data_IF_043802522514
#
_entry.id   IF_043802522514
#
_cell.length_a   1.000
_cell.length_b   1.000
_cell.length_c   1.000
_cell.angle_alpha   90.00
_cell.angle_beta   90.00
_cell.angle_gamma   90.00
#
_symmetry.space_group_name_H-M   'P 1'
#
loop_
_entity.id
_entity.type
_entity.pdbx_description
1 polymer ?
#
# COMPACT_ATOMS: atom_id res chain seq x y z
N UNK A 1 -22.02 9.13 48.31
CA UNK A 1 -21.40 8.05 47.68
C UNK A 1 -21.76 7.35 46.51
N UNK A 2 -23.28 6.55 47.14
CA UNK A 2 -24.23 6.28 46.23
C UNK A 2 -25.17 6.72 45.27
N UNK A 3 -24.75 8.19 45.45
CA UNK A 3 -25.45 9.41 44.10
C UNK A 3 -24.93 9.50 43.27
N UNK A 4 -23.18 9.33 43.45
CA UNK A 4 -22.35 9.05 42.61
C UNK A 4 -22.36 8.04 42.03
N UNK A 5 -22.20 7.23 42.29
CA UNK A 5 -22.16 6.38 42.22
C UNK A 5 -23.36 5.57 40.90
N UNK A 6 -24.56 6.20 40.89
CA UNK A 6 -25.30 6.17 40.43
C UNK A 6 -25.66 7.05 38.76
N UNK A 7 -24.81 8.27 39.22
CA UNK A 7 -24.73 9.20 38.40
C UNK A 7 -23.35 8.63 37.18
N UNK A 8 -22.67 8.01 37.70
CA UNK A 8 -21.40 6.96 36.89
C UNK A 8 -22.27 6.28 35.81
N UNK A 9 -22.94 5.61 36.79
CA UNK A 9 -23.42 4.29 35.87
C UNK A 9 -24.73 4.97 34.87
N UNK A 10 -24.91 5.48 35.24
CA UNK A 10 -26.49 6.52 34.14
C UNK A 10 -25.75 7.04 33.05
N UNK A 11 -24.21 7.59 33.41
CA UNK A 11 -23.24 7.89 32.25
C UNK A 11 -22.96 7.31 31.23
N UNK A 12 -22.34 5.79 31.74
CA UNK A 12 -21.71 4.71 31.30
C UNK A 12 -22.86 4.10 30.26
N UNK A 13 -24.31 3.82 30.63
CA UNK A 13 -25.53 3.27 30.33
C UNK A 13 -26.00 4.30 29.24
N UNK A 14 -25.47 5.81 29.04
CA UNK A 14 -26.27 6.99 28.60
C UNK A 14 -24.82 6.65 26.93
N UNK A 15 -23.31 6.17 27.40
CA UNK A 15 -22.88 6.11 26.46
C UNK A 15 -22.76 5.02 25.55
N UNK A 16 -22.97 3.58 26.48
CA UNK A 16 -22.82 2.01 25.99
C UNK A 16 -23.94 1.94 25.46
N UNK A 17 -24.69 2.42 25.68
CA UNK A 17 -26.58 1.97 25.30
C UNK A 17 -27.24 3.27 24.28
N UNK A 18 -26.77 4.50 24.03
CA UNK A 18 -27.64 5.74 23.52
C UNK A 18 -27.39 5.21 22.18
N UNK A 19 -28.65 5.82 21.56
CA UNK A 19 -28.82 6.01 20.14
C UNK A 19 -29.05 7.23 19.51
N UNK A 20 -28.50 8.45 20.48
CA UNK A 20 -28.47 9.92 19.82
C UNK A 20 -27.31 9.68 19.05
N UNK A 21 -27.61 10.23 17.75
CA UNK A 21 -26.69 10.17 16.86
C UNK A 21 -25.41 11.09 17.15
N UNK A 22 -24.92 11.45 18.18
CA UNK A 22 -24.18 12.46 18.50
C UNK A 22 -23.43 11.80 19.48
N UNK A 23 -23.66 11.02 20.55
CA UNK A 23 -23.04 9.82 21.16
C UNK A 23 -22.93 8.73 20.73
N UNK A 24 -23.90 8.08 19.80
CA UNK A 24 -23.33 6.65 18.92
C UNK A 24 -22.11 6.99 18.06
N UNK A 25 -21.75 8.44 17.30
CA UNK A 25 -21.09 8.82 16.50
C UNK A 25 -19.54 8.85 17.18
N UNK A 26 -19.76 9.37 18.24
CA UNK A 26 -18.12 8.96 19.28
C UNK A 26 -17.62 7.76 19.75
N UNK A 27 -18.75 6.85 20.33
CA UNK A 27 -18.47 5.84 20.62
C UNK A 27 -18.29 5.09 19.33
N UNK A 28 -18.79 4.94 17.95
CA UNK A 28 -17.86 4.42 16.95
C UNK A 28 -16.73 4.83 16.71
N UNK A 29 -16.47 5.88 16.76
CA UNK A 29 -15.11 6.50 16.68
C UNK A 29 -14.08 5.63 17.96
N UNK A 30 -14.13 6.43 19.30
CA UNK A 30 -13.83 5.24 20.06
C UNK A 30 -13.41 3.87 19.94
N UNK A 31 -13.97 2.93 19.58
CA UNK A 31 -14.57 1.80 19.33
C UNK A 31 -13.16 1.41 17.85
N UNK A 32 -13.66 2.07 16.96
CA UNK A 32 -12.21 2.33 15.74
C UNK A 32 -10.98 2.62 16.28
N UNK A 33 -10.91 3.18 17.23
CA UNK A 33 -9.82 3.95 17.67
C UNK A 33 -8.99 2.90 18.20
N UNK A 34 -9.82 2.21 19.25
CA UNK A 34 -9.11 1.53 20.18
C UNK A 34 -9.00 -0.24 19.69
N UNK A 35 -9.78 0.30 18.77
CA UNK A 35 -9.61 -1.54 17.80
C UNK A 35 -8.55 -1.59 16.69
N UNK A 36 -7.98 -0.34 16.04
CA UNK A 36 -7.09 -0.17 15.32
C UNK A 36 -5.45 -0.41 15.67
N UNK A 37 -5.50 -0.14 17.21
CA UNK A 37 -4.18 -0.21 18.03
C UNK A 37 -4.33 -0.95 19.01
N UNK A 38 -3.41 -2.41 18.43
CA UNK A 38 -3.26 -3.06 19.52
C UNK A 38 -2.66 -3.38 20.81
N UNK A 39 -2.26 -2.04 21.15
CA UNK A 39 -2.34 -1.95 22.59
C UNK A 39 -3.09 -1.30 23.27
N UNK A 40 -4.26 -0.87 23.04
CA UNK A 40 -5.45 -0.45 23.14
C UNK A 40 -6.86 -1.37 23.21
N UNK A 41 -7.00 -2.04 22.25
CA UNK A 41 -7.78 -3.04 22.44
C UNK A 41 -8.83 -3.22 23.77
N UNK A 42 -8.41 -3.27 25.25
CA UNK A 42 -8.76 -3.34 26.12
C UNK A 42 -9.14 -2.33 26.43
N UNK A 43 -9.29 -1.51 25.68
CA UNK A 43 -10.00 -0.35 26.18
C UNK A 43 -11.14 -0.48 26.13
N UNK A 44 -11.73 -1.21 24.93
CA UNK A 44 -12.89 -1.42 24.16
C UNK A 44 -13.53 -2.60 24.65
N UNK A 45 -12.70 -3.63 24.79
CA UNK A 45 -13.22 -4.69 25.26
C UNK A 45 -13.59 -5.30 26.87
N UNK A 46 -12.83 -4.33 27.43
CA UNK A 46 -13.06 -3.86 28.75
C UNK A 46 -14.47 -2.89 29.24
N UNK A 47 -14.59 -2.12 28.45
CA UNK A 47 -15.42 -1.07 29.13
C UNK A 47 -17.21 -1.10 28.54
N UNK A 48 -16.91 -1.72 27.19
CA UNK A 48 -18.14 -1.79 26.15
C UNK A 48 -18.52 -3.23 26.29
N UNK A 49 -19.85 -3.78 25.85
CA UNK A 49 -20.24 -4.93 25.41
C UNK A 49 -19.94 -5.59 24.14
N UNK A 50 -19.15 -6.61 24.09
CA UNK A 50 -19.00 -7.78 22.49
C UNK A 50 -20.08 -6.93 21.36
N UNK A 51 -21.06 -7.23 21.50
CA UNK A 51 -22.23 -6.96 20.80
C UNK A 51 -21.89 -5.59 19.97
N UNK A 52 -21.74 -4.31 20.67
CA UNK A 52 -21.63 -2.99 20.35
C UNK A 52 -20.34 -2.51 19.64
N UNK A 53 -19.55 -3.27 20.14
CA UNK A 53 -18.15 -3.61 19.19
C UNK A 53 -18.18 -4.29 18.29
N UNK A 54 -18.99 -5.33 17.86
CA UNK A 54 -19.13 -5.88 16.62
C UNK A 54 -19.85 -5.04 15.97
N UNK A 55 -21.14 -4.79 16.31
CA UNK A 55 -21.69 -3.83 15.45
C UNK A 55 -21.05 -2.52 14.83
N UNK A 56 -20.03 -1.62 15.50
CA UNK A 56 -19.15 -0.60 15.53
C UNK A 56 -18.15 -1.04 14.27
N UNK A 57 -17.87 -2.30 13.92
CA UNK A 57 -16.96 -3.14 13.56
C UNK A 57 -17.60 -3.64 11.89
N UNK A 58 -18.77 -3.78 12.08
CA UNK A 58 -19.37 -4.31 10.95
C UNK A 58 -19.70 -3.37 10.56
N UNK A 59 -20.23 -1.96 11.08
CA UNK A 59 -20.81 -1.11 9.89
C UNK A 59 -19.23 -0.45 9.31
N UNK A 60 -18.54 -0.57 9.57
CA UNK A 60 -16.79 -0.29 9.17
C UNK A 60 -16.45 -1.14 7.72
N UNK A 61 -16.43 -2.52 8.02
CA UNK A 61 -16.46 -3.49 7.14
C UNK A 61 -17.28 -3.58 5.93
N UNK A 62 -18.72 -2.89 6.39
CA UNK A 62 -19.61 -2.96 4.88
C UNK A 62 -19.22 -2.14 4.57
N UNK A 63 -18.77 -0.67 5.02
CA UNK A 63 -18.51 0.46 4.20
C UNK A 63 -16.87 0.09 3.43
N UNK A 64 -15.94 -0.85 3.91
CA UNK A 64 -14.63 -1.13 3.21
C UNK A 64 -14.96 -1.94 2.30
N UNK A 65 -16.09 -3.02 2.26
CA UNK A 65 -16.52 -3.78 1.10
C UNK A 65 -17.38 -3.14 -0.16
N UNK A 66 -18.29 -2.22 0.15
CA UNK A 66 -18.62 -1.17 -1.15
C UNK A 66 -17.34 -0.49 -1.42
N UNK A 67 -16.52 0.02 -0.97
CA UNK A 67 -15.60 0.87 -1.40
C UNK A 67 -14.61 -0.07 -2.28
N UNK A 68 -14.70 -1.49 -1.56
CA UNK A 68 -14.09 -2.55 -2.57
C UNK A 68 -14.45 -2.75 -4.07
N UNK A 69 -15.81 -2.82 -3.82
CA UNK A 69 -16.66 -3.52 -4.78
C UNK A 69 -17.07 -2.09 -6.11
N UNK A 70 -16.89 -1.08 -5.64
CA UNK A 70 -16.72 0.12 -6.28
C UNK A 70 -15.29 0.30 -6.85
N UNK A 71 -14.21 -0.18 -6.61
CA UNK A 71 -13.11 -0.03 -6.86
C UNK A 71 -12.36 -1.52 -7.90
N UNK A 72 -13.81 -2.23 -8.08
CA UNK A 72 -13.92 -4.12 -8.65
C UNK A 72 -12.97 -3.18 -10.48
N UNK A 73 -12.41 -4.38 -10.78
CA UNK A 73 -11.94 -4.06 -12.18
C UNK A 73 -12.77 -4.06 -13.74
N UNK A 74 -14.21 -4.04 -13.13
CA UNK A 74 -14.84 -3.49 -13.98
C UNK A 74 -14.98 -1.91 -13.95
N UNK A 75 -14.79 -1.20 -13.11
CA UNK A 75 -14.60 0.58 -13.16
C UNK A 75 -13.32 0.75 -14.16
N UNK A 76 -12.17 0.30 -13.88
CA UNK A 76 -11.05 0.19 -15.06
C UNK A 76 -11.06 0.04 -16.37
N UNK A 77 -11.98 -1.02 -16.96
CA UNK A 77 -12.48 -1.56 -17.84
C UNK A 77 -13.25 -0.34 -18.85
N UNK A 78 -14.34 0.20 -18.01
CA UNK A 78 -14.94 1.56 -18.53
C UNK A 78 -14.53 2.60 -18.74
N UNK A 79 -12.92 3.06 -18.77
CA UNK A 79 -11.44 4.30 -18.82
C UNK A 79 -11.90 4.57 -20.28
N UNK A 80 -12.78 5.05 -21.21
CA UNK A 80 -12.53 5.33 -22.79
C UNK A 80 -11.30 6.00 -23.08
N UNK A 81 -10.04 5.66 -21.74
CA UNK A 81 -8.40 6.12 -21.95
C UNK A 81 -7.91 4.93 -21.28
N UNK A 82 -8.32 4.02 -20.93
CA UNK A 82 -7.67 2.90 -20.51
C UNK A 82 -6.79 2.51 -22.02
N UNK A 83 -5.90 2.73 -22.81
CA UNK A 83 -5.01 2.05 -23.29
C UNK A 83 -5.09 0.50 -22.73
N UNK A 84 -5.25 -0.61 -24.07
CA UNK A 84 -5.28 -1.43 -22.94
C UNK A 84 -3.29 -2.07 -22.75
N UNK A 85 -3.27 -2.27 -21.38
CA UNK A 85 -1.84 -2.63 -21.24
C UNK A 85 -1.22 -3.47 -22.54
N UNK A 86 -0.45 -3.10 -23.40
CA UNK A 86 -0.11 -4.30 -24.56
C UNK A 86 0.03 -5.78 -24.03
N UNK A 87 -1.49 -6.48 -24.22
CA UNK A 87 -1.04 -7.75 -24.21
C UNK A 87 0.00 -8.18 -25.18
N UNK A 88 1.09 -8.56 -24.11
CA UNK A 88 2.59 -9.45 -25.12
C UNK A 88 1.79 -10.18 -26.23
N UNK A 89 1.54 -9.75 -27.26
CA UNK A 89 1.78 -10.79 -28.57
C UNK A 89 3.54 -10.91 -28.78
N UNK A 90 3.44 -12.30 -28.62
CA UNK A 90 5.07 -12.87 -28.96
C UNK A 90 5.02 -12.58 -30.17
N UNK A 91 4.81 -11.32 -30.76
CA UNK A 91 5.89 -11.21 -32.21
C UNK A 91 7.20 -11.75 -31.71
N UNK A 92 8.04 -12.93 -32.09
CA UNK A 92 9.15 -13.14 -32.09
C UNK A 92 9.56 -12.36 -33.56
N UNK A 93 10.10 -11.38 -32.49
CA UNK A 93 11.80 -10.54 -33.47
C UNK A 93 12.92 -11.21 -32.77
N UNK A 94 13.60 -12.11 -32.91
CA UNK A 94 14.73 -12.80 -32.51
C UNK A 94 15.65 -11.41 -32.69
N UNK A 95 16.43 -11.25 -31.36
CA UNK A 95 17.65 -9.56 -31.61
C UNK A 95 17.24 -8.49 -31.32
N UNK A 96 16.15 -8.22 -30.94
CA UNK A 96 16.88 -7.07 -30.19
C UNK A 96 15.87 -6.47 -29.30
N UNK A 97 17.18 -6.36 -28.30
CA UNK A 97 16.27 -6.22 -26.69
C UNK A 97 15.64 -4.86 -26.56
N UNK A 98 15.15 -4.46 -25.37
CA UNK A 98 14.15 -3.61 -24.99
C UNK A 98 14.72 -2.10 -25.60
N UNK A 99 13.63 -1.54 -26.47
CA UNK A 99 14.12 -0.40 -27.17
C UNK A 99 13.63 0.66 -26.04
N UNK A 100 14.62 2.06 -26.36
CA UNK A 100 14.14 3.41 -25.63
C UNK A 100 12.54 3.40 -25.67
N UNK A 101 12.11 3.53 -26.98
CA UNK A 101 10.82 3.72 -26.76
C UNK A 101 9.53 2.84 -25.65
N UNK A 102 10.34 1.49 -26.12
CA UNK A 102 9.31 0.42 -25.24
C UNK A 102 9.60 0.34 -23.71
N UNK A 103 11.21 0.94 -23.25
CA UNK A 103 11.08 1.05 -21.23
C UNK A 103 10.30 2.55 -21.77
N UNK A 104 9.79 3.50 -22.30
CA UNK A 104 9.23 4.57 -21.82
C UNK A 104 7.56 3.82 -22.21
N UNK A 105 7.53 2.85 -22.69
CA UNK A 105 6.13 2.78 -23.17
C UNK A 105 5.45 2.24 -21.60
N UNK A 106 6.47 1.00 -21.17
CA UNK A 106 6.31 0.25 -20.20
C UNK A 106 6.37 0.82 -19.05
N UNK A 107 7.08 1.97 -18.88
CA UNK A 107 7.22 3.09 -17.54
C UNK A 107 6.73 4.32 -17.99
N UNK A 108 5.65 4.28 -18.16
CA UNK A 108 5.14 5.62 -18.74
C UNK A 108 4.42 6.11 -17.77
N UNK A 109 4.78 6.17 -16.27
CA UNK A 109 4.69 6.88 -15.49
C UNK A 109 5.91 8.23 -15.60
N UNK A 110 6.90 7.87 -15.73
CA UNK A 110 7.92 8.47 -15.61
C UNK A 110 8.27 10.01 -16.47
N UNK A 111 9.01 10.99 -16.06
CA UNK A 111 8.97 12.31 -16.88
C UNK A 111 10.34 12.23 -17.99
N UNK A 112 10.25 11.74 -18.96
CA UNK A 112 11.32 11.60 -19.83
C UNK A 112 12.51 12.09 -19.97
N UNK A 113 11.78 13.75 -20.00
CA UNK A 113 13.15 14.92 -19.81
C UNK A 113 15.01 14.51 -18.49
N UNK A 114 13.15 14.42 -17.22
CA UNK A 114 14.42 13.97 -15.95
C UNK A 114 15.05 12.64 -16.29
N UNK A 115 14.60 12.04 -16.72
CA UNK A 115 15.13 10.58 -16.88
C UNK A 115 16.35 10.47 -17.94
N UNK A 116 16.17 11.24 -18.86
CA UNK A 116 17.54 12.07 -19.87
C UNK A 116 18.54 12.23 -19.28
N UNK A 117 18.03 13.71 -18.48
CA UNK A 117 19.18 14.41 -17.73
C UNK A 117 19.98 13.30 -16.71
N UNK A 118 19.08 12.53 -16.18
CA UNK A 118 20.13 11.08 -15.23
C UNK A 118 20.80 10.80 -15.80
N UNK A 119 20.36 10.23 -17.18
CA UNK A 119 20.92 9.15 -17.45
C UNK A 119 22.13 9.85 -18.36
N UNK A 120 22.53 11.51 -18.60
CA UNK A 120 23.28 12.23 -19.17
C UNK A 120 24.66 12.14 -18.39
N UNK A 121 24.14 12.32 -17.02
CA UNK A 121 25.01 12.32 -16.08
C UNK A 121 25.88 10.91 -15.48
N UNK A 122 24.96 9.80 -15.50
CA UNK A 122 25.09 8.62 -15.09
C UNK A 122 25.31 7.62 -16.77
N UNK A 123 25.74 7.78 -17.62
CA UNK A 123 25.63 6.58 -19.15
C UNK A 123 26.18 5.29 -18.39
N UNK A 124 26.73 4.90 -17.88
CA UNK A 124 27.20 4.00 -16.86
C UNK A 124 25.61 2.84 -16.70
N UNK A 125 24.65 3.51 -16.20
CA UNK A 125 23.34 2.81 -15.85
C UNK A 125 22.95 2.01 -17.41
N UNK A 126 23.17 2.73 -18.70
CA UNK A 126 22.76 2.04 -19.65
C UNK A 126 23.92 1.04 -20.12
N UNK A 127 25.08 0.64 -19.95
CA UNK A 127 26.37 -0.31 -20.54
C UNK A 127 25.36 -1.25 -21.21
N UNK A 128 24.61 -1.81 -20.10
CA UNK A 128 23.78 -3.51 -20.56
C UNK A 128 22.45 -3.27 -21.04
N UNK A 129 22.28 -2.27 -21.65
CA UNK A 129 21.12 -1.80 -23.00
C UNK A 129 19.38 -1.64 -21.74
N UNK A 130 18.63 -0.94 -22.44
CA UNK A 130 17.15 -0.42 -21.45
C UNK A 130 16.96 -2.10 -20.99
N UNK A 131 16.88 -3.10 -21.48
CA UNK A 131 16.69 -4.24 -21.04
C UNK A 131 17.07 -4.75 -19.53
N UNK A 132 18.29 -4.33 -19.08
CA UNK A 132 19.07 -4.46 -18.01
C UNK A 132 19.06 -3.59 -17.35
N UNK A 133 17.79 -2.37 -17.97
CA UNK A 133 18.54 -1.20 -16.80
C UNK A 133 18.32 -1.22 -15.46
N UNK A 134 18.90 -0.87 -14.27
CA UNK A 134 18.91 -1.18 -12.50
C UNK A 134 19.17 0.63 -12.28
N UNK A 135 18.24 0.99 -11.41
CA UNK A 135 18.59 1.90 -10.54
C UNK A 135 18.43 1.99 -9.21
N UNK A 136 19.31 2.10 -8.48
CA UNK A 136 18.41 1.77 -7.21
C UNK A 136 19.25 2.52 -6.14
N UNK A 137 18.83 3.99 -6.13
CA UNK A 137 18.93 4.84 -4.83
C UNK A 137 17.89 5.08 -3.91
N UNK A 138 17.33 3.80 -3.71
CA UNK A 138 16.73 3.72 -2.49
C UNK A 138 17.45 3.52 -1.02
N UNK A 139 17.75 4.50 -1.19
CA UNK A 139 18.25 4.54 0.91
C UNK A 139 16.86 4.92 1.96
N UNK A 140 17.13 4.93 3.39
CA UNK A 140 15.95 5.17 4.01
C UNK A 140 16.71 6.65 4.69
N UNK A 141 18.06 6.92 4.39
CA UNK A 141 18.43 8.11 4.61
C UNK A 141 18.61 8.99 3.12
N UNK A 142 18.74 8.58 2.15
CA UNK A 142 19.11 9.07 0.44
C UNK A 142 17.87 9.67 0.20
N UNK A 143 18.79 10.85 -0.67
CA UNK A 143 17.61 11.79 -1.21
C UNK A 143 17.46 11.25 -2.47
N UNK A 144 17.51 9.91 -3.13
CA UNK A 144 16.80 9.37 -4.12
C UNK A 144 17.51 10.15 -5.21
N UNK A 145 16.97 9.48 -6.18
CA UNK A 145 17.14 9.89 -7.81
C UNK A 145 16.91 11.72 -8.21
N UNK A 146 17.40 12.31 -9.13
CA UNK A 146 16.68 13.27 -9.79
C UNK A 146 15.74 12.81 -10.63
N UNK A 147 15.31 11.90 -10.93
CA UNK A 147 14.22 11.34 -11.95
C UNK A 147 12.45 11.26 -11.13
N UNK A 148 11.89 11.75 -12.11
CA UNK A 148 10.89 12.28 -11.92
C UNK A 148 9.59 11.52 -12.82
N UNK A 149 8.93 11.42 -11.83
CA UNK A 149 7.29 10.95 -12.52
C UNK A 149 6.66 12.25 -13.43
N UNK A 150 5.77 12.01 -14.51
CA UNK A 150 4.99 12.88 -15.11
C UNK A 150 4.44 13.34 -14.15
N UNK A 151 4.06 13.34 -13.29
CA UNK A 151 3.26 14.67 -11.58
C UNK A 151 4.39 14.90 -10.98
N UNK A 152 5.49 14.79 -10.88
CA UNK A 152 6.49 15.18 -10.28
C UNK A 152 7.28 14.57 -8.84
N UNK A 153 6.42 13.46 -8.59
CA UNK A 153 7.33 12.59 -7.42
C UNK A 153 8.67 12.18 -7.81
N UNK A 154 9.08 12.07 -7.00
CA UNK A 154 10.64 11.20 -6.94
C UNK A 154 10.85 10.22 -7.01
N UNK A 155 11.40 9.67 -8.10
CA UNK A 155 11.67 8.14 -8.44
C UNK A 155 13.16 7.73 -7.46
N UNK A 156 12.43 6.41 -6.91
CA UNK A 156 13.69 6.23 -5.70
C UNK A 156 14.19 4.81 -6.53
N UNK A 157 14.14 4.03 -7.72
CA UNK A 157 14.58 2.94 -8.37
C UNK A 157 13.61 2.64 -9.02
N UNK A 158 14.02 1.88 -10.48
CA UNK A 158 13.87 1.32 -11.85
C UNK A 158 14.85 -0.12 -11.70
N UNK A 159 13.85 -1.04 -11.60
CA UNK A 159 13.91 -2.52 -12.33
C UNK A 159 13.80 -2.57 -13.17
N UNK A 160 14.02 -2.68 -14.47
CA UNK A 160 13.66 -3.31 -15.50
C UNK A 160 13.68 -4.30 -15.63
N UNK A 161 14.59 -5.53 -15.11
CA UNK A 161 14.52 -6.60 -15.81
C UNK A 161 13.06 -7.12 -14.60
N UNK A 162 12.86 -6.98 -13.29
CA UNK A 162 11.67 -7.37 -12.60
C UNK A 162 10.56 -6.49 -12.72
N UNK A 163 10.40 -5.48 -13.77
CA UNK A 163 9.44 -4.61 -14.13
C UNK A 163 8.59 -3.45 -12.82
N UNK A 164 9.42 -3.18 -11.97
CA UNK A 164 8.93 -2.51 -10.92
C UNK A 164 9.60 -1.30 -10.90
N UNK A 165 9.03 -0.44 -10.37
CA UNK A 165 9.04 1.12 -10.37
C UNK A 165 8.59 1.58 -8.93
N UNK A 166 9.80 2.21 -7.77
CA UNK A 166 9.57 2.74 -6.58
C UNK A 166 9.53 4.47 -6.72
N UNK A 167 8.88 4.99 -6.18
CA UNK A 167 8.16 6.16 -5.94
C UNK A 167 7.96 6.75 -4.95
N UNK A 168 8.57 7.66 -4.40
CA UNK A 168 8.77 8.65 -3.43
C UNK A 168 6.74 9.47 -3.29
N UNK A 169 5.93 9.17 -2.25
CA UNK A 169 4.81 9.65 -1.84
C UNK A 169 4.57 10.53 -1.32
N UNK A 170 4.13 11.97 -1.16
CA UNK A 170 3.62 12.72 0.30
C UNK A 170 2.80 13.18 0.06
N UNK A 171 2.23 13.70 0.74
CA UNK A 171 1.05 14.52 1.02
C UNK A 171 0.91 15.41 2.55
N UNK A 172 -0.40 15.86 3.11
CA UNK A 172 -0.28 16.73 4.27
C UNK A 172 -0.38 15.31 5.28
N UNK A 173 0.85 15.29 5.95
CA UNK A 173 0.57 14.76 7.15
C UNK A 173 0.78 12.64 6.91
N UNK A 174 1.44 12.78 5.39
CA UNK A 174 2.22 11.14 5.04
C UNK A 174 3.26 11.26 4.25
N UNK A 175 3.79 10.15 4.34
CA UNK A 175 5.54 9.85 3.74
C UNK A 175 5.03 8.51 3.30
N UNK A 176 5.28 7.84 1.82
CA UNK A 176 5.22 6.84 1.82
C UNK A 176 6.27 6.33 0.40
N UNK A 177 6.46 4.79 0.27
CA UNK A 177 6.47 4.78 -0.81
C UNK A 177 5.64 4.24 -2.16
N UNK A 178 5.40 4.77 -3.04
CA UNK A 178 4.22 3.71 -4.23
C UNK A 178 5.93 2.51 -4.67
N UNK A 179 4.94 1.23 -4.76
CA UNK A 179 5.83 0.41 -5.50
C UNK A 179 4.81 0.25 -6.49
N UNK A 180 5.01 0.20 -8.11
CA UNK A 180 4.37 -0.27 -9.09
C UNK A 180 5.06 -1.73 -9.89
N UNK A 181 3.93 -1.90 -9.61
CA UNK A 181 4.70 -3.47 -10.28
C UNK A 181 3.63 -3.48 -11.85
N UNK A 182 4.43 -3.94 -13.00
CA UNK A 182 3.94 -3.80 -13.91
C UNK A 182 3.35 -5.53 -14.69
N UNK A 183 3.95 -6.69 -14.02
CA UNK A 183 3.58 -7.59 -13.93
C UNK A 183 2.96 -8.25 -12.95
N UNK A 184 1.85 -8.07 -12.73
CA UNK A 184 0.99 -8.49 -11.34
C UNK A 184 1.22 -10.18 -11.30
N UNK A 185 1.55 -10.69 -12.48
CA UNK A 185 1.81 -12.16 -12.02
C UNK A 185 2.96 -12.58 -11.02
N UNK A 186 3.59 -11.87 -10.85
CA UNK A 186 5.13 -11.83 -9.85
C UNK A 186 4.48 -11.37 -8.28
N UNK A 187 3.24 -10.68 -8.36
CA UNK A 187 2.93 -10.65 -6.91
C UNK A 187 2.82 -11.95 -6.41
N UNK A 188 2.72 -12.12 -5.05
CA UNK A 188 2.80 -12.82 -4.41
C UNK A 188 2.22 -12.98 -2.67
N UNK A 189 1.37 -13.11 -2.20
CA UNK A 189 1.00 -13.39 -0.48
C UNK A 189 1.64 -14.34 -0.07
N UNK A 190 2.81 -13.95 1.16
CA UNK A 190 3.45 -14.78 1.63
C UNK A 190 3.47 -15.31 3.12
N UNK A 191 2.87 -16.59 4.30
CA UNK A 191 3.13 -16.13 5.41
C UNK A 191 4.41 -15.99 6.08
N UNK A 192 4.55 -15.89 7.40
CA UNK A 192 5.71 -15.93 7.70
C UNK A 192 5.89 -18.09 8.13
N UNK A 193 7.28 -18.22 8.06
CA UNK A 193 7.44 -19.73 8.42
C UNK A 193 7.17 -19.84 9.87
N UNK A 194 7.25 -18.97 10.76
CA UNK A 194 7.21 -18.80 12.05
C UNK A 194 5.53 -18.43 12.79
N UNK A 195 4.31 -18.69 11.87
CA UNK A 195 3.39 -18.18 12.13
C UNK A 195 2.89 -18.28 13.60
N UNK A 196 2.91 -17.76 14.68
CA UNK A 196 2.22 -18.59 16.04
C UNK A 196 3.76 -18.20 16.88
N UNK A 197 4.56 -18.25 16.66
CA UNK A 197 6.15 -18.54 17.51
C UNK A 197 6.60 -17.17 17.87
N UNK A 198 7.32 -17.12 16.47
CA UNK A 198 8.29 -16.01 16.15
C UNK A 198 7.73 -14.76 15.17
N UNK A 199 8.21 -13.59 15.46
CA UNK A 199 7.89 -12.90 13.96
C UNK A 199 8.73 -13.02 13.06
N UNK A 200 8.85 -12.73 12.03
CA UNK A 200 9.78 -12.67 10.65
C UNK A 200 9.40 -11.30 10.15
N UNK A 201 10.24 -10.81 9.51
CA UNK A 201 10.74 -9.31 8.75
C UNK A 201 10.10 -9.35 7.54
N UNK A 202 9.36 -8.76 6.75
CA UNK A 202 9.26 -9.04 5.44
C UNK A 202 10.27 -8.78 4.97
N UNK A 203 11.75 -8.75 5.10
CA UNK A 203 12.56 -8.49 3.78
C UNK A 203 13.07 -10.14 4.14
N UNK A 204 13.13 -10.72 5.82
CA UNK A 204 13.32 -12.05 5.31
C UNK A 204 12.24 -13.56 5.04
N UNK A 205 11.10 -13.01 4.84
CA UNK A 205 10.33 -13.44 4.25
C UNK A 205 10.13 -13.29 2.06
N UNK A 206 10.65 -12.54 1.99
CA UNK A 206 10.68 -12.29 0.38
C UNK A 206 12.28 -12.74 0.28
N UNK A 207 13.59 -12.51 1.23
CA UNK A 207 14.78 -13.52 0.71
C UNK A 207 14.47 -15.53 0.76
N UNK A 208 13.70 -15.72 1.95
CA UNK A 208 12.94 -17.14 1.60
C UNK A 208 11.84 -17.11 0.66
N UNK A 209 11.40 -16.30 -0.33
CA UNK A 209 11.01 -16.97 -1.09
C UNK A 209 11.41 -16.34 -2.70
N UNK A 210 12.50 -16.09 -2.81
CA UNK A 210 13.15 -15.14 -3.89
C UNK A 210 12.59 -14.09 -4.37
N UNK A 211 12.05 -13.03 -3.56
CA UNK A 211 11.20 -12.28 -3.92
C UNK A 211 12.03 -10.64 -3.60
N UNK A 212 12.04 -9.78 -4.65
CA UNK A 212 12.89 -8.65 -4.70
C UNK A 212 12.65 -7.54 -3.31
N UNK A 213 11.15 -7.50 -3.54
CA UNK A 213 10.76 -6.72 -2.39
C UNK A 213 9.42 -7.06 -1.71
N UNK A 214 9.51 -6.68 -0.41
CA UNK A 214 8.34 -6.94 0.25
C UNK A 214 7.61 -6.04 1.24
N UNK A 215 6.35 -5.95 1.29
CA UNK A 215 5.89 -5.43 2.69
C UNK A 215 4.48 -6.09 3.47
N UNK A 216 4.68 -5.49 4.36
CA UNK A 216 3.56 -6.19 5.53
C UNK A 216 2.03 -5.60 4.69
N UNK A 217 1.28 -6.72 4.67
CA UNK A 217 -0.21 -6.68 4.22
C UNK A 217 -1.04 -6.46 5.60
N UNK A 218 -0.96 -7.08 6.41
CA UNK A 218 -1.83 -6.68 7.96
C UNK A 218 -0.40 -6.50 9.35
N UNK A 219 -1.64 -6.42 10.26
CA UNK A 219 -1.21 -6.17 11.28
C UNK A 219 -1.23 -7.39 12.83
N UNK A 220 -0.02 -8.18 12.87
CA UNK A 220 -0.16 -9.09 13.59
C UNK A 220 -1.25 -9.38 14.70
N UNK A 221 -2.19 -9.77 14.86
CA UNK A 221 -3.18 -10.08 15.59
C UNK A 221 -2.43 -11.15 16.89
N UNK A 222 -2.09 -10.87 17.83
CA UNK A 222 -2.06 -11.82 18.62
C UNK A 222 -3.26 -12.53 19.39
#
# INVERSE_FOLDING_TARGET
>A
VSVVLAALAALYCLFAFSDIPFIAKWRTIYIQTAMDTMNHQWLATAFLPQSVIDEAMAARNGAMQEQTQHNSSDDWADRPDATPAPSGDNGTSENDGLSEDGFYELFWELDRGSMEDYLSEHPEALEDGWENLYINEAGLDDDGTSIRTAMGEQVLAIDVPNQILLVRVSGTGYRGVLAVAKDSSRLSVQNSAYLGDTGQTAGQIAEANGGGLAMTGSAFID
#
